data_IF_891256979322
#
_entry.id   IF_891256979322
#
_cell.length_a   1.000
_cell.length_b   1.000
_cell.length_c   1.000
_cell.angle_alpha   90.00
_cell.angle_beta   90.00
_cell.angle_gamma   90.00
#
_symmetry.space_group_name_H-M   'P 1'
#
loop_
_entity.id
_entity.type
_entity.pdbx_description
1 polymer ?
#
# COMPACT_ATOMS: atom_id res chain seq x y z
N UNK A 1 7.24 24.35 -17.91
CA UNK A 1 6.56 24.65 -16.47
C UNK A 1 6.84 24.06 -15.75
N UNK A 2 7.43 25.55 -14.73
CA UNK A 2 7.83 24.93 -13.33
C UNK A 2 6.93 24.08 -12.59
N UNK A 3 7.34 23.33 -11.13
CA UNK A 3 6.70 22.74 -10.17
C UNK A 3 5.11 23.19 -10.07
N UNK A 4 4.94 24.71 -10.01
CA UNK A 4 4.38 25.21 -9.54
C UNK A 4 3.01 25.59 -10.27
N UNK A 5 3.40 25.49 -11.31
CA UNK A 5 2.49 25.84 -12.75
C UNK A 5 1.69 24.55 -12.81
N UNK A 6 2.51 23.48 -12.96
CA UNK A 6 1.85 22.09 -12.72
C UNK A 6 0.75 21.57 -11.58
N UNK A 7 1.36 22.04 -10.09
CA UNK A 7 0.59 21.66 -9.25
C UNK A 7 -1.09 22.57 -9.31
N UNK A 8 -0.65 24.00 -9.52
CA UNK A 8 -1.78 24.94 -10.01
C UNK A 8 -3.29 24.62 -11.17
N UNK A 9 -2.57 23.54 -12.05
CA UNK A 9 -3.05 22.89 -13.30
C UNK A 9 -3.84 21.52 -12.26
N UNK A 10 -3.34 21.05 -11.75
CA UNK A 10 -3.90 20.10 -11.01
C UNK A 10 -4.88 20.63 -9.92
N UNK A 11 -4.46 21.62 -8.87
CA UNK A 11 -5.83 22.08 -8.36
C UNK A 11 -7.29 22.66 -9.30
N UNK A 12 -6.77 22.87 -10.32
CA UNK A 12 -7.83 23.57 -10.99
C UNK A 12 -8.85 22.23 -11.52
N UNK A 13 -7.95 21.05 -11.77
CA UNK A 13 -8.80 20.31 -12.21
C UNK A 13 -10.08 19.66 -11.31
N UNK A 14 -10.87 19.03 -12.43
CA UNK A 14 -12.17 18.23 -11.27
C UNK A 14 -11.71 17.16 -10.58
N UNK A 15 -12.28 17.08 -9.55
CA UNK A 15 -11.67 16.25 -7.87
C UNK A 15 -12.29 14.46 -8.52
N UNK A 16 -12.86 14.57 -9.51
CA UNK A 16 -13.55 13.34 -10.44
C UNK A 16 -12.01 12.74 -10.46
N UNK A 17 -11.06 13.44 -11.73
CA UNK A 17 -10.26 12.60 -12.26
C UNK A 17 -8.92 12.30 -10.98
N UNK A 18 -8.46 13.08 -9.70
CA UNK A 18 -7.60 12.10 -8.76
C UNK A 18 -8.73 10.76 -8.27
N UNK A 19 -9.63 10.95 -8.03
CA UNK A 19 -10.84 10.26 -7.48
C UNK A 19 -10.57 8.55 -8.28
N UNK A 20 -10.42 8.73 -9.46
CA UNK A 20 -10.57 7.99 -10.30
C UNK A 20 -9.09 6.95 -10.28
N UNK A 21 -7.95 8.29 -10.42
CA UNK A 21 -6.81 7.44 -10.22
C UNK A 21 -6.94 6.52 -9.14
N UNK A 22 -7.10 6.87 -7.73
CA UNK A 22 -6.63 6.25 -6.54
C UNK A 22 -7.45 4.76 -6.67
N UNK A 23 -8.91 4.98 -7.13
CA UNK A 23 -9.66 3.82 -7.23
C UNK A 23 -9.34 3.17 -7.99
N UNK A 24 -8.38 3.18 -9.35
CA UNK A 24 -7.56 2.49 -10.21
C UNK A 24 -6.64 1.73 -9.39
N UNK A 25 -5.76 2.48 -8.61
CA UNK A 25 -4.77 2.00 -7.41
C UNK A 25 -4.95 1.21 -7.22
N UNK A 26 -6.30 1.45 -6.31
CA UNK A 26 -7.11 0.43 -5.34
C UNK A 26 -7.80 -0.93 -6.08
N UNK A 27 -8.18 -1.09 -7.18
CA UNK A 27 -8.31 -2.11 -8.22
C UNK A 27 -7.27 -3.01 -8.38
N UNK A 28 -6.23 -2.43 -9.06
CA UNK A 28 -4.85 -3.06 -9.08
C UNK A 28 -4.19 -3.83 -7.94
N UNK A 29 -4.05 -2.96 -7.08
CA UNK A 29 -3.62 -3.18 -5.94
C UNK A 29 -4.51 -4.69 -5.76
N UNK A 30 -5.47 -4.32 -5.61
CA UNK A 30 -6.55 -5.78 -4.96
C UNK A 30 -5.90 -6.97 -5.86
N UNK A 31 -5.76 -6.89 -6.92
CA UNK A 31 -6.10 -7.65 -7.92
C UNK A 31 -4.41 -8.48 -7.90
N UNK A 32 -3.11 -7.47 -7.68
CA UNK A 32 -2.21 -7.72 -7.98
C UNK A 32 -2.05 -8.47 -6.27
N UNK A 33 -2.48 -8.10 -5.46
CA UNK A 33 -2.37 -9.00 -4.02
C UNK A 33 -3.35 -10.21 -3.68
N UNK A 34 -4.37 -10.21 -4.32
CA UNK A 34 -5.05 -11.72 -4.90
C UNK A 34 -3.97 -12.48 -5.71
N UNK A 35 -3.18 -12.06 -6.74
CA UNK A 35 -2.74 -13.24 -7.53
C UNK A 35 -1.46 -13.60 -6.65
N UNK A 36 -0.65 -12.96 -5.64
CA UNK A 36 0.15 -13.08 -4.55
C UNK A 36 -0.47 -13.97 -3.75
N UNK A 37 -1.71 -14.03 -2.87
CA UNK A 37 -2.08 -14.97 -2.11
C UNK A 37 -3.02 -16.01 -2.71
N UNK A 38 -3.28 -15.89 -3.75
CA UNK A 38 -3.29 -17.14 -4.40
C UNK A 38 -2.22 -18.24 -4.66
N UNK A 39 -0.66 -18.01 -4.28
CA UNK A 39 0.16 -18.44 -4.30
C UNK A 39 0.32 -19.42 -3.31
N UNK A 40 -0.34 -18.95 -2.20
CA UNK A 40 -0.33 -19.62 -0.56
C UNK A 40 -1.72 -20.56 -0.58
N UNK A 41 -1.36 -21.75 -0.95
CA UNK A 41 -2.44 -23.08 -0.67
C UNK A 41 -2.51 -23.58 0.83
N UNK A 42 -4.21 -23.64 1.54
CA UNK A 42 -4.50 -23.94 2.58
C UNK A 42 -4.74 -25.68 2.70
N UNK A 43 -4.12 -26.06 3.42
CA UNK A 43 -4.52 -27.77 3.84
C UNK A 43 -5.66 -27.71 4.78
N UNK A 44 -6.80 -27.78 4.28
CA UNK A 44 -7.51 -27.59 5.91
C UNK A 44 -8.01 -29.18 6.44
N UNK A 45 -8.69 -29.16 7.70
CA UNK A 45 -8.85 -30.61 8.08
C UNK A 45 -10.63 -31.01 7.46
N UNK A 46 -10.27 -32.14 7.12
CA UNK A 46 -11.30 -33.57 6.26
C UNK A 46 -13.09 -32.70 6.62
N UNK A 47 -13.00 -32.31 7.42
CA UNK A 47 -14.37 -31.57 7.83
C UNK A 47 -15.40 -30.67 7.85
N UNK A 48 -14.15 -29.37 7.57
CA UNK A 48 -14.15 -27.91 7.36
C UNK A 48 -14.85 -27.62 6.01
N UNK A 49 -16.15 -27.19 6.02
CA UNK A 49 -17.10 -26.40 5.06
C UNK A 49 -16.54 -25.39 4.20
N UNK A 50 -15.51 -24.46 5.15
CA UNK A 50 -14.72 -23.81 4.57
C UNK A 50 -14.31 -23.28 3.27
N UNK A 51 -13.10 -24.61 2.93
CA UNK A 51 -12.71 -24.79 1.51
C UNK A 51 -13.01 -24.36 0.48
N UNK A 52 -14.77 -25.63 0.49
CA UNK A 52 -15.59 -24.78 -0.77
C UNK A 52 -15.28 -23.57 -1.14
N UNK A 53 -15.25 -22.36 -0.14
CA UNK A 53 -15.70 -21.06 -1.15
C UNK A 53 -14.77 -19.91 -0.62
N UNK A 54 -13.46 -20.96 0.11
CA UNK A 54 -12.28 -19.74 0.37
C UNK A 54 -11.92 -19.26 -0.13
N UNK A 55 -11.59 -19.87 -1.52
CA UNK A 55 -11.12 -18.99 -3.11
C UNK A 55 -11.96 -17.85 -3.43
N UNK A 56 -13.43 -17.58 -3.26
CA UNK A 56 -14.27 -16.75 -3.31
C UNK A 56 -14.24 -15.44 -2.39
N UNK A 57 -14.46 -15.76 -1.28
CA UNK A 57 -13.83 -14.78 -0.03
C UNK A 57 -13.21 -14.41 -0.32
N UNK A 58 -11.62 -14.87 -0.18
CA UNK A 58 -10.63 -14.14 -0.45
C UNK A 58 -10.37 -13.58 -1.87
N UNK A 59 -10.78 -13.88 -2.84
CA UNK A 59 -10.70 -12.68 -3.92
C UNK A 59 -11.26 -11.62 -3.59
N UNK A 60 -12.87 -12.07 -3.30
CA UNK A 60 -13.61 -11.01 -3.16
C UNK A 60 -13.12 -9.62 -1.55
N UNK A 61 -12.42 -10.29 -0.80
CA UNK A 61 -12.18 -9.24 0.55
C UNK A 61 -10.39 -8.42 -0.19
N UNK A 62 -9.89 -9.62 -0.79
CA UNK A 62 -9.03 -8.91 -1.28
C UNK A 62 -8.89 -7.45 -2.50
N UNK A 63 -9.99 -7.45 -3.29
CA UNK A 63 -10.32 -7.02 -4.45
C UNK A 63 -11.12 -5.76 -3.49
N UNK A 64 -12.07 -5.73 -2.43
CA UNK A 64 -12.53 -4.80 -1.64
C UNK A 64 -11.47 -4.05 -0.54
N UNK A 65 -11.04 -5.15 -0.27
CA UNK A 65 -10.07 -4.09 1.21
C UNK A 65 -8.91 -3.45 0.50
N UNK A 66 -8.61 -3.74 -1.11
CA UNK A 66 -7.21 -3.24 -1.89
C UNK A 66 -7.75 -1.64 -2.47
N UNK A 67 -9.22 -1.73 -2.28
CA UNK A 67 -9.81 -0.22 -3.25
C UNK A 67 -10.26 0.83 -1.78
N UNK A 68 -10.79 -0.05 -0.55
CA UNK A 68 -10.69 0.76 0.95
C UNK A 68 -9.48 1.12 1.16
N UNK A 69 -8.61 0.25 1.34
CA UNK A 69 -7.12 0.75 2.00
C UNK A 69 -6.93 2.08 1.03
N UNK A 70 -6.38 2.02 -0.53
CA UNK A 70 -6.35 2.86 -1.67
C UNK A 70 -7.01 4.14 -1.10
N UNK A 71 -8.60 4.25 -0.92
CA UNK A 71 -8.99 5.65 -0.67
C UNK A 71 -8.84 6.06 0.94
N UNK A 72 -8.87 5.05 2.23
CA UNK A 72 -8.20 5.55 3.13
C UNK A 72 -6.82 6.42 3.60
N UNK A 73 -5.71 5.43 2.69
CA UNK A 73 -4.36 5.92 2.59
C UNK A 73 -4.44 7.35 1.74
N UNK A 74 -5.08 7.28 0.82
CA UNK A 74 -5.18 8.76 0.44
C UNK A 74 -5.29 9.83 1.33
N UNK A 75 -6.93 9.65 1.58
CA UNK A 75 -7.31 10.85 2.96
C UNK A 75 -6.51 11.05 3.97
N UNK A 76 -5.93 9.97 5.22
CA UNK A 76 -5.52 9.92 5.97
C UNK A 76 -3.54 10.46 5.90
N UNK A 77 -3.37 9.95 4.49
CA UNK A 77 -1.52 10.77 4.62
C UNK A 77 -2.04 12.10 3.87
N UNK A 78 -2.75 12.42 2.86
CA UNK A 78 -3.24 13.61 2.40
C UNK A 78 -3.36 14.55 3.46
N UNK A 79 -4.64 14.12 4.24
CA UNK A 79 -4.81 15.06 5.60
C UNK A 79 -3.82 15.28 6.28
N UNK A 80 -3.12 14.14 6.96
CA UNK A 80 -1.55 14.48 7.87
C UNK A 80 -0.94 14.96 6.93
N UNK A 81 -0.61 15.51 6.14
CA UNK A 81 0.49 15.95 5.33
C UNK A 81 -0.35 17.86 5.20
N UNK A 82 -1.91 17.54 5.22
CA UNK A 82 -2.10 18.98 5.30
C UNK A 82 -2.09 19.36 6.74
N UNK A 83 -2.25 19.02 7.86
CA UNK A 83 -2.50 19.69 9.50
C UNK A 83 -1.10 19.85 9.34
N UNK A 84 -0.13 18.69 8.70
CA UNK A 84 1.64 18.96 9.64
C UNK A 84 1.57 20.36 8.65
N UNK A 85 1.70 20.52 7.65
CA UNK A 85 1.96 21.63 6.57
C UNK A 85 1.10 23.25 7.01
N UNK A 86 -0.07 22.86 7.61
CA UNK A 86 -0.84 23.79 8.31
C UNK A 86 -0.15 24.58 9.61
N UNK A 87 0.21 23.36 10.28
CA UNK A 87 0.95 23.67 11.53
C UNK A 87 2.40 24.78 11.11
N UNK A 88 2.96 24.23 10.24
CA UNK A 88 4.48 25.24 9.46
C UNK A 88 4.36 26.51 9.66
N UNK A 89 2.51 27.15 9.49
CA UNK A 89 2.36 28.24 8.79
C UNK A 89 1.94 28.34 6.93
N UNK A 90 1.62 27.03 6.72
CA UNK A 90 1.15 26.92 5.23
C UNK A 90 -0.30 27.28 4.75
N UNK A 91 -0.40 28.01 3.70
CA UNK A 91 -1.81 28.49 3.78
C UNK A 91 -2.71 27.40 2.71
N UNK A 92 -3.92 27.13 2.41
CA UNK A 92 -4.46 26.33 1.26
C UNK A 92 -5.62 25.36 2.46
N UNK A 93 -6.73 24.36 0.94
CA UNK A 93 -7.97 24.61 1.47
C UNK A 93 -6.96 22.61 1.18
N UNK A 94 -7.86 21.66 2.05
CA UNK A 94 -7.37 20.02 2.08
C UNK A 94 -8.12 19.99 0.79
N UNK A 95 -9.34 20.25 -0.28
CA UNK A 95 -9.48 19.96 -1.28
C UNK A 95 -8.17 20.05 -2.00
N UNK A 96 -7.29 20.55 -2.19
CA UNK A 96 -6.51 21.13 -3.08
C UNK A 96 -4.99 19.69 -2.58
N UNK A 97 -5.02 19.46 -1.93
CA UNK A 97 -3.97 18.43 -1.44
C UNK A 97 -4.15 17.35 -1.59
N UNK A 98 -5.54 17.07 -1.68
CA UNK A 98 -6.28 15.44 -1.83
C UNK A 98 -6.64 15.47 -3.88
N UNK A 99 -6.86 16.62 -4.36
CA UNK A 99 -6.31 16.33 -5.95
C UNK A 99 -5.24 16.52 -6.16
N UNK A 100 -4.03 16.70 -5.45
CA UNK A 100 -2.48 16.90 -5.86
C UNK A 100 -2.22 15.76 -5.47
N UNK A 101 -2.85 15.31 -4.00
CA UNK A 101 -2.14 13.43 -3.66
C UNK A 101 -2.63 12.32 -4.91
N UNK A 102 -4.19 12.33 -5.44
CA UNK A 102 -4.50 11.52 -5.95
C UNK A 102 -3.75 11.35 -7.35
N UNK A 103 -3.59 12.82 -7.88
CA UNK A 103 -2.21 12.34 -9.19
C UNK A 103 -0.90 11.94 -8.58
N UNK A 104 -0.55 12.14 -7.65
CA UNK A 104 0.79 11.38 -7.15
C UNK A 104 0.36 9.89 -6.49
N UNK A 105 -0.84 9.16 -6.50
CA UNK A 105 -1.60 7.94 -6.85
C UNK A 105 -1.37 7.47 -7.91
N UNK A 106 -0.84 8.39 -9.58
CA UNK A 106 -0.40 7.54 -10.17
C UNK A 106 0.98 7.19 -10.45
N UNK A 107 1.39 7.78 -9.93
CA UNK A 107 3.00 6.93 -9.66
C UNK A 107 2.79 5.62 -8.79
N UNK A 108 1.87 5.30 -8.00
CA UNK A 108 1.67 4.26 -6.95
C UNK A 108 0.94 3.40 -7.76
N UNK A 109 0.40 3.83 -9.32
CA UNK A 109 -0.55 2.32 -9.83
C UNK A 109 0.37 2.32 -10.50
N UNK A 110 1.05 2.98 -11.61
CA UNK A 110 2.39 2.28 -11.95
C UNK A 110 3.45 1.08 -11.31
N UNK A 111 3.42 1.48 -10.16
CA UNK A 111 4.24 1.02 -9.26
C UNK A 111 3.32 -0.91 -8.63
N UNK A 112 2.42 -1.08 -8.86
CA UNK A 112 1.56 -2.17 -8.69
C UNK A 112 1.92 -2.72 -9.83
N UNK A 113 1.15 -1.96 -10.89
CA UNK A 113 1.51 -2.86 -12.39
C UNK A 113 2.78 -3.42 -12.61
N UNK A 114 3.92 -2.42 -12.71
CA UNK A 114 5.69 -3.03 -12.31
C UNK A 114 6.00 -4.31 -11.11
N UNK A 115 5.12 -3.83 -10.29
CA UNK A 115 5.53 -5.36 -9.32
C UNK A 115 4.82 -6.54 -9.48
N UNK A 116 3.66 -6.53 -10.31
CA UNK A 116 3.05 -7.61 -10.73
C UNK A 116 4.11 -9.13 -11.95
N UNK A 117 5.03 -7.84 -12.14
CA UNK A 117 6.13 -8.82 -13.21
C UNK A 117 6.69 -9.81 -12.16
N UNK A 118 7.29 -8.99 -10.70
CA UNK A 118 7.69 -10.01 -9.77
C UNK A 118 7.27 -11.25 -9.46
N UNK A 119 5.45 -11.38 -9.28
CA UNK A 119 4.85 -11.93 -8.56
C UNK A 119 4.75 -13.93 -9.22
N UNK A 120 5.39 -14.12 -10.49
CA UNK A 120 5.64 -15.42 -11.22
C UNK A 120 7.17 -16.17 -10.50
N UNK A 121 7.81 -15.11 -9.90
CA UNK A 121 8.85 -15.37 -9.49
C UNK A 121 8.67 -15.74 -7.45
N UNK A 122 7.23 -15.33 -7.65
CA UNK A 122 7.53 -15.71 -6.28
C UNK A 122 6.88 -17.45 -5.77
N UNK A 123 6.86 -18.15 -4.78
CA UNK A 123 7.24 -19.10 -5.13
C UNK A 123 6.17 -20.24 -4.50
N UNK A 124 5.24 -21.20 -4.78
CA UNK A 124 4.19 -21.43 -3.94
C UNK A 124 4.21 -21.50 -2.24
N UNK A 125 3.42 -21.77 -1.71
CA UNK A 125 3.31 -21.68 -0.05
C UNK A 125 2.34 -22.67 -0.34
N UNK A 126 2.39 -23.68 1.18
CA UNK A 126 1.33 -24.38 1.55
C UNK A 126 1.03 -24.67 2.90
N UNK A 127 0.27 -24.07 3.70
CA UNK A 127 -0.05 -23.98 4.85
C UNK A 127 -1.17 -25.39 5.11
N UNK A 128 -0.07 -26.60 6.28
CA UNK A 128 -1.34 -27.24 7.06
C UNK A 128 -1.67 -26.47 7.64
N UNK A 129 -3.33 -26.83 7.77
CA UNK A 129 -3.77 -25.99 8.97
C UNK A 129 -4.87 -27.61 9.88
N UNK A 130 -4.50 -28.43 9.52
CA UNK A 130 -4.68 -29.57 10.36
C UNK A 130 -4.70 -29.21 12.00
N UNK A 131 -3.67 -29.02 12.35
CA UNK A 131 -3.48 -28.93 13.98
C UNK A 131 -4.08 -27.54 14.31
N UNK A 132 -5.55 -27.06 13.79
CA UNK A 132 -5.93 -25.98 13.86
C UNK A 132 -6.81 -26.67 15.41
N UNK A 133 -7.59 -27.47 15.52
CA UNK A 133 -8.16 -27.77 16.72
C UNK A 133 -7.27 -28.49 17.73
N UNK A 134 -5.92 -28.79 17.68
CA UNK A 134 -4.87 -28.85 18.70
C UNK A 134 -5.12 -27.78 19.80
N UNK A 135 -5.03 -28.68 21.22
CA UNK A 135 -4.64 -27.65 22.52
C UNK A 135 -3.89 -26.65 22.67
N UNK A 136 -2.49 -27.31 21.65
CA UNK A 136 -1.30 -26.13 21.98
C UNK A 136 -0.83 -26.90 19.89
N UNK A 137 -1.39 -25.82 19.38
CA UNK A 137 -1.11 -25.88 18.37
C UNK A 137 0.74 -25.61 18.03
N UNK A 138 1.81 -26.72 17.04
CA UNK A 138 3.04 -26.78 16.96
C UNK A 138 2.79 -25.35 15.32
N UNK A 139 3.11 -24.76 15.48
CA UNK A 139 3.85 -23.60 14.47
C UNK A 139 4.81 -23.27 13.83
N UNK A 140 5.92 -23.95 13.95
CA UNK A 140 6.84 -23.63 14.01
C UNK A 140 7.45 -23.82 12.40
N UNK A 141 6.61 -25.54 11.86
CA UNK A 141 6.70 -25.22 10.32
C UNK A 141 6.41 -24.22 9.74
N UNK A 142 4.79 -23.62 10.10
CA UNK A 142 4.63 -22.41 8.88
C UNK A 142 5.25 -21.14 9.02
N UNK A 143 6.11 -20.64 10.63
CA UNK A 143 7.08 -19.84 10.66
C UNK A 143 7.76 -19.84 9.97
N UNK A 144 8.76 -20.93 9.74
CA UNK A 144 9.93 -21.55 8.43
C UNK A 144 9.63 -21.07 7.51
N UNK A 145 8.31 -21.54 7.02
CA UNK A 145 7.78 -21.55 5.46
C UNK A 145 7.47 -20.35 5.18
N UNK A 146 6.73 -19.68 5.99
CA UNK A 146 6.61 -18.08 6.20
C UNK A 146 7.32 -17.23 5.86
N UNK A 147 8.96 -17.47 6.21
CA UNK A 147 9.97 -16.73 6.25
C UNK A 147 11.11 -17.19 4.87
N UNK A 148 10.57 -18.36 4.50
CA UNK A 148 11.32 -18.73 3.54
C UNK A 148 10.38 -18.10 2.21
N UNK A 149 9.40 -17.81 2.21
CA UNK A 149 8.26 -17.24 0.92
C UNK A 149 8.78 -15.68 1.10
N UNK A 150 8.71 -15.08 2.25
CA UNK A 150 9.12 -14.13 2.48
C UNK A 150 10.41 -13.44 2.50
N UNK A 151 11.11 -14.05 2.52
CA UNK A 151 12.87 -14.07 1.40
C UNK A 151 12.94 -14.55 1.07
N UNK A 152 12.30 -15.30 -0.41
CA UNK A 152 12.18 -15.60 -1.75
C UNK A 152 12.40 -14.53 -2.10
N UNK A 153 13.37 -14.64 -3.53
CA UNK A 153 13.80 -13.60 -4.19
C UNK A 153 12.42 -13.11 -5.09
N UNK A 154 11.79 -13.46 -5.59
CA UNK A 154 9.73 -12.85 -5.82
C UNK A 154 10.10 -11.63 -5.17
N UNK A 155 9.43 -12.46 -3.74
CA UNK A 155 8.99 -11.89 -3.07
C UNK A 155 9.26 -10.66 -2.38
N UNK A 156 10.65 -10.77 -2.21
CA UNK A 156 11.77 -9.31 -1.91
C UNK A 156 11.74 -8.45 -2.93
N UNK A 157 11.89 -8.96 -4.53
CA UNK A 157 11.68 -8.22 -5.82
C UNK A 157 10.50 -7.02 -5.74
N UNK A 158 9.33 -8.08 -5.63
CA UNK A 158 7.74 -7.29 -5.79
C UNK A 158 7.60 -6.63 -4.73
N UNK A 159 7.79 -6.62 -3.25
CA UNK A 159 8.16 -5.26 -2.16
C UNK A 159 8.75 -4.34 -2.41
N UNK A 160 10.63 -4.46 -3.16
CA UNK A 160 10.80 -3.40 -3.32
C UNK A 160 10.41 -2.58 -4.40
N UNK A 161 9.97 -3.24 -5.62
CA UNK A 161 9.28 -2.57 -6.56
C UNK A 161 8.38 -1.25 -5.95
N UNK A 162 7.65 -2.01 -5.00
CA UNK A 162 6.62 -1.13 -4.22
C UNK A 162 7.35 -0.15 -3.61
N UNK A 163 8.17 -0.61 -2.96
CA UNK A 163 8.94 0.79 -1.55
C UNK A 163 9.83 1.82 -2.37
N UNK A 164 9.97 1.58 -3.16
CA UNK A 164 10.99 2.41 -4.38
C UNK A 164 9.43 3.37 -5.50
N UNK A 165 8.54 2.93 -5.51
CA UNK A 165 7.48 3.99 -6.25
C UNK A 165 6.83 4.88 -4.48
N UNK A 166 6.81 3.95 -3.97
CA UNK A 166 6.17 4.74 -2.47
C UNK A 166 7.52 5.53 -2.36
N UNK A 167 9.03 5.86 -2.37
CA UNK A 167 9.74 6.70 -1.97
C UNK A 167 9.45 7.66 -3.66
N UNK A 168 9.50 7.23 -4.70
CA UNK A 168 9.14 8.32 -5.41
C UNK A 168 8.10 9.02 -5.74
N UNK A 169 6.91 8.76 -5.19
CA UNK A 169 5.37 9.41 -4.40
C UNK A 169 6.21 10.40 -3.93
N UNK A 170 6.90 9.74 -2.53
CA UNK A 170 7.24 10.64 -1.44
C UNK A 170 8.06 11.97 -1.76
N UNK A 171 8.75 11.86 -2.69
CA UNK A 171 9.30 12.67 -3.14
C UNK A 171 8.54 14.17 -4.49
N UNK A 172 7.92 13.30 -4.97
CA UNK A 172 6.85 14.61 -5.42
C UNK A 172 5.70 14.61 -4.74
N UNK A 173 5.40 14.02 -3.84
CA UNK A 173 4.61 14.74 -3.02
C UNK A 173 5.18 15.97 -2.07
N UNK A 174 6.62 15.63 -1.54
CA UNK A 174 7.30 17.04 -0.96
C UNK A 174 7.88 18.19 -1.91
N UNK A 175 7.83 17.79 -3.50
CA UNK A 175 7.86 18.83 -3.88
C UNK A 175 6.78 19.93 -4.16
N UNK A 176 5.53 18.86 -4.15
CA UNK A 176 3.91 19.38 -4.52
C UNK A 176 3.76 20.28 -2.79
N UNK A 177 4.20 19.76 -2.10
CA UNK A 177 3.62 20.30 -0.72
C UNK A 177 4.73 22.19 -0.45
N UNK A 178 5.71 22.10 -1.07
CA UNK A 178 6.54 23.23 -0.93
C UNK A 178 5.91 23.94 -1.92
N UNK A 179 5.04 23.90 -3.16
CA UNK A 179 4.56 24.75 -3.88
C UNK A 179 3.20 24.83 -3.62
N UNK A 180 2.54 23.99 -3.21
CA UNK A 180 1.00 24.65 -2.58
C UNK A 180 0.72 25.32 -1.32
N UNK A 181 2.03 25.23 -0.44
CA UNK A 181 1.75 25.75 1.26
C UNK A 181 2.76 26.95 0.73
N UNK A 182 3.54 26.78 0.35
CA UNK A 182 4.77 27.89 0.04
C UNK A 182 5.44 28.20 1.65
N UNK A 183 5.82 26.67 1.68
CA UNK A 183 6.71 26.72 2.85
C UNK A 183 8.00 26.06 2.29
N UNK A 184 9.31 26.31 3.55
CA UNK A 184 10.51 25.71 2.80
C UNK A 184 10.58 24.25 2.45
N UNK A 185 11.79 24.00 1.40
CA UNK A 185 11.47 22.23 1.30
C UNK A 185 11.88 21.91 2.84
N UNK A 186 12.68 22.49 3.85
CA UNK A 186 12.67 21.77 4.93
C UNK A 186 11.58 21.20 5.71
N UNK A 187 10.60 22.03 5.86
CA UNK A 187 8.94 22.10 6.56
C UNK A 187 8.52 21.07 5.58
N UNK A 188 8.35 21.06 4.34
CA UNK A 188 7.69 20.10 3.58
C UNK A 188 7.97 18.61 3.37
N UNK A 189 9.92 18.37 3.56
CA UNK A 189 10.47 17.06 3.81
C UNK A 189 9.88 16.64 5.33
N UNK A 190 9.58 17.67 6.42
CA UNK A 190 8.98 17.39 7.21
C UNK A 190 7.61 16.73 7.53
N UNK A 191 6.71 17.52 6.86
CA UNK A 191 5.59 17.67 6.52
C UNK A 191 4.63 16.51 6.11
N UNK A 192 5.56 15.84 4.87
CA UNK A 192 5.76 14.59 4.05
C UNK A 192 5.94 13.16 4.88
N UNK A 193 7.39 13.89 5.28
CA UNK A 193 8.05 12.10 5.44
C UNK A 193 7.76 12.27 6.89
N UNK A 194 6.69 12.73 7.67
CA UNK A 194 6.02 11.87 8.95
C UNK A 194 5.25 10.76 8.50
N UNK A 195 4.56 11.24 7.48
CA UNK A 195 3.21 10.75 7.50
C UNK A 195 4.02 9.51 6.51
N UNK A 196 4.98 9.04 5.66
CA UNK A 196 5.64 8.85 4.80
C UNK A 196 6.17 7.65 5.46
N UNK A 197 6.68 7.94 6.47
CA UNK A 197 7.61 6.98 7.59
C UNK A 197 6.47 6.29 8.14
N UNK A 198 5.41 6.45 8.24
CA UNK A 198 4.27 5.59 9.50
C UNK A 198 3.96 4.80 8.07
N UNK A 199 3.38 5.47 6.81
CA UNK A 199 2.94 4.38 5.75
C UNK A 199 3.94 2.99 5.74
N UNK A 200 5.22 3.45 5.28
CA UNK A 200 5.94 2.14 5.07
C UNK A 200 6.64 1.82 6.05
N UNK A 201 6.34 1.98 7.55
CA UNK A 201 6.97 1.75 8.82
C UNK A 201 6.30 0.53 9.53
N UNK A 202 4.66 1.18 9.31
CA UNK A 202 3.49 -0.06 10.03
C UNK A 202 3.92 -1.49 9.15
N UNK A 203 3.56 -1.74 7.91
CA UNK A 203 4.29 -3.13 7.45
C UNK A 203 5.11 -3.66 7.63
N UNK A 204 6.38 -3.18 8.03
CA UNK A 204 7.77 -3.28 8.52
C UNK A 204 7.70 -3.99 9.93
N UNK A 205 6.81 -2.76 10.77
CA UNK A 205 6.61 -3.29 12.34
C UNK A 205 5.85 -4.57 12.27
N UNK A 206 4.57 -4.68 11.75
CA UNK A 206 3.95 -5.72 11.20
C UNK A 206 4.02 -7.16 11.40
N UNK A 207 5.22 -6.81 10.21
CA UNK A 207 5.66 -8.14 9.80
C UNK A 207 6.75 -8.62 11.06
N UNK A 208 7.47 -8.05 11.27
CA UNK A 208 8.43 -7.80 12.53
C UNK A 208 7.90 -8.77 13.72
N UNK A 209 7.20 -8.20 14.21
CA UNK A 209 6.08 -8.74 14.98
C UNK A 209 5.74 -9.57 15.10
N UNK A 210 4.89 -10.64 13.86
CA UNK A 210 4.39 -11.68 13.59
C UNK A 210 5.63 -12.35 13.50
N UNK A 211 7.10 -12.20 13.00
CA UNK A 211 7.94 -13.39 13.06
C UNK A 211 9.04 -13.65 14.33
N UNK A 212 8.45 -12.97 15.38
CA UNK A 212 8.74 -12.58 16.66
C UNK A 212 8.09 -13.34 17.48
N UNK A 213 6.60 -14.14 17.16
CA UNK A 213 5.97 -14.59 17.86
C UNK A 213 5.77 -16.00 17.60
#
# INVERSE_FOLDING_TARGET
>A
MNIEERVNKIVESEFRIPLIIVLATGVISGVVSWIVSSKIHYIWPENMPVEQYWGVIMAGSTLISGIIVAVVTWVFLFGAIHIIARAFGGFGEVQRVLKVGGYIFLILLVGNIVSAIAVPFIPEMKIDLSYINEETPDISEILDQTKEYQTSTGYILYESIITIFKAVAMIFTILAAEALYKISRMKAIIACGIPYLVYILIPIFTMLLTLSL
#
